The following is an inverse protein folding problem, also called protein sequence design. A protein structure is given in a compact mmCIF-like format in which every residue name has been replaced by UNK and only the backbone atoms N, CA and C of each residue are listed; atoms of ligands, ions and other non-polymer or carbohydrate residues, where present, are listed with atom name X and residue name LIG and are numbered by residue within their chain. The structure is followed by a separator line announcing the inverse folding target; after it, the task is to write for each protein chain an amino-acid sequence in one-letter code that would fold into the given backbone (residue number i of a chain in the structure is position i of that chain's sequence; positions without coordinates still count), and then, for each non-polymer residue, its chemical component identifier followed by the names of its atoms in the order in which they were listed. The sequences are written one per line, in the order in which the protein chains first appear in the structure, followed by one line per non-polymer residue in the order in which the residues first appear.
data_IF_679889055446
#
_entry.id   IF_679889055446
#
_cell.length_a   1.000
_cell.length_b   1.000
_cell.length_c   1.000
_cell.angle_alpha   90.00
_cell.angle_beta   90.00
_cell.angle_gamma   90.00
#
_symmetry.space_group_name_H-M   'P 1'
#
loop_
_entity.id
_entity.type
_entity.pdbx_description
1 polymer ?
#
# COMPACT_ATOMS: atom_id res chain seq x y z
N UNK A 1 12.44 0.57 4.33
CA UNK A 1 11.61 0.51 4.99
C UNK A 1 10.99 -0.75 4.29
N UNK A 2 9.70 -2.02 4.93
CA UNK A 2 9.49 -2.89 4.03
C UNK A 2 8.19 -2.10 3.83
N UNK A 3 7.36 -2.63 2.40
CA UNK A 3 6.22 -1.89 1.95
C UNK A 3 5.40 -3.45 1.02
N UNK A 4 4.06 -3.49 1.19
CA UNK A 4 3.59 -4.34 0.04
C UNK A 4 3.06 -3.47 -0.54
N UNK A 5 3.51 -3.36 -1.98
CA UNK A 5 3.50 -3.02 -3.47
C UNK A 5 2.13 -3.41 -4.37
N UNK A 6 1.16 -2.55 -4.94
CA UNK A 6 0.62 -3.60 -6.10
C UNK A 6 0.98 -2.30 -7.32
N UNK A 7 1.91 -3.18 -8.19
CA UNK A 7 2.11 -2.49 -9.48
C UNK A 7 1.41 -2.65 -10.68
N UNK A 8 0.52 -3.53 -10.34
CA UNK A 8 -0.49 -3.71 -11.30
C UNK A 8 -2.01 -4.34 -10.23
N UNK A 9 -2.83 -4.43 -11.37
CA UNK A 9 -4.12 -4.70 -10.83
C UNK A 9 -3.98 -6.42 -11.29
N UNK A 10 -5.16 -7.00 -10.44
CA UNK A 10 -5.23 -8.59 -10.84
C UNK A 10 -5.26 -9.67 -9.29
N UNK A 11 -4.53 -10.77 -9.33
CA UNK A 11 -4.64 -11.67 -7.99
C UNK A 11 -4.07 -11.15 -6.89
N UNK A 12 -4.06 -12.19 -5.92
CA UNK A 12 -3.19 -11.72 -4.62
C UNK A 12 -1.59 -11.97 -5.05
N UNK A 13 -1.01 -12.49 -6.27
CA UNK A 13 0.12 -12.58 -6.36
C UNK A 13 0.55 -11.36 -7.63
N UNK A 14 -0.31 -9.90 -6.91
CA UNK A 14 0.47 -8.98 -7.79
C UNK A 14 0.69 -8.27 -6.37
N UNK A 15 0.26 -8.77 -5.16
CA UNK A 15 1.10 -7.83 -3.59
C UNK A 15 2.46 -8.30 -3.59
N UNK A 16 3.18 -7.09 -3.74
CA UNK A 16 4.89 -7.23 -4.23
C UNK A 16 5.21 -6.58 -2.79
N UNK A 17 5.77 -7.93 -1.75
CA UNK A 17 6.65 -7.53 -0.28
C UNK A 17 7.68 -7.02 -0.68
N UNK A 18 8.34 -5.61 -0.44
CA UNK A 18 9.69 -5.61 -0.91
C UNK A 18 10.46 -4.17 0.05
N UNK A 19 11.74 -3.93 -0.37
CA UNK A 19 12.18 -2.60 0.61
C UNK A 19 12.25 -1.15 -0.51
N UNK A 20 11.21 -0.32 -0.01
CA UNK A 20 11.60 1.16 -0.47
C UNK A 20 11.96 2.25 0.51
N UNK A 21 12.37 3.43 0.20
CA UNK A 21 12.99 4.27 0.96
C UNK A 21 12.55 4.66 2.02
N UNK A 22 12.62 5.36 3.23
CA UNK A 22 11.78 5.54 4.27
C UNK A 22 11.33 7.43 3.69
N UNK A 23 10.13 7.23 3.66
CA UNK A 23 9.45 8.94 3.12
C UNK A 23 9.75 9.99 3.87
N UNK A 24 10.65 11.00 2.78
CA UNK A 24 10.83 11.98 3.34
C UNK A 24 9.57 13.62 3.82
N UNK A 25 9.30 13.87 5.28
CA UNK A 25 8.32 14.64 5.41
C UNK A 25 8.33 16.01 4.99
N UNK A 26 7.49 16.49 4.84
CA UNK A 26 7.07 18.06 4.20
C UNK A 26 6.33 18.17 5.32
N UNK A 27 6.27 19.88 4.95
CA UNK A 27 5.34 20.46 6.40
C UNK A 27 4.14 20.69 6.52
N UNK A 28 3.90 20.50 7.82
CA UNK A 28 2.38 19.80 8.38
C UNK A 28 2.56 18.15 8.42
N UNK A 29 3.22 17.20 7.92
CA UNK A 29 3.29 15.85 7.67
C UNK A 29 4.03 15.12 9.08
N UNK A 30 3.27 14.23 9.64
CA UNK A 30 3.63 13.50 10.54
C UNK A 30 4.30 11.69 10.11
N UNK A 31 5.31 11.49 10.36
CA UNK A 31 5.77 10.48 9.83
C UNK A 31 5.66 9.30 11.04
N UNK A 32 5.39 8.09 10.64
CA UNK A 32 4.71 7.09 11.42
C UNK A 32 5.21 5.80 11.43
N UNK A 33 5.69 5.17 12.38
CA UNK A 33 6.13 3.66 12.53
C UNK A 33 5.08 2.82 12.37
N UNK A 34 4.69 2.23 11.57
CA UNK A 34 3.60 1.28 11.48
C UNK A 34 4.00 0.06 12.37
N UNK A 35 3.28 -0.28 13.30
CA UNK A 35 3.47 -1.53 14.23
C UNK A 35 1.59 -2.67 13.44
N UNK A 36 1.27 -2.27 13.21
CA UNK A 36 0.27 -3.16 12.69
C UNK A 36 -0.64 -2.73 11.16
N UNK A 37 -1.26 -3.13 10.45
CA UNK A 37 -1.74 -2.77 9.54
C UNK A 37 -3.59 -4.02 9.16
N UNK A 38 -4.32 -3.16 9.35
CA UNK A 38 -5.51 -3.60 8.95
C UNK A 38 -5.54 -4.56 7.16
N UNK A 39 -6.46 -5.08 7.27
CA UNK A 39 -6.64 -5.68 5.82
C UNK A 39 -8.45 -6.04 6.07
N UNK A 40 -8.41 -5.18 5.22
CA UNK A 40 -9.93 -4.78 4.48
C UNK A 40 -10.35 -5.29 3.37
N UNK A 41 -11.53 -5.68 3.21
CA UNK A 41 -12.57 -6.15 2.45
C UNK A 41 -12.47 -4.95 0.94
N UNK A 42 -11.92 -3.40 1.54
CA UNK A 42 -11.78 -2.83 0.48
C UNK A 42 -10.30 -3.38 -0.92
N UNK A 43 -9.63 -3.71 -0.01
CA UNK A 43 -7.97 -3.73 -0.25
C UNK A 43 -8.27 -4.68 -1.54
N UNK A 44 -8.82 -5.52 -1.35
CA UNK A 44 -9.36 -6.73 -2.85
C UNK A 44 -9.74 -6.26 -4.18
N UNK A 45 -11.17 -5.43 -3.90
CA UNK A 45 -11.91 -4.68 -4.85
C UNK A 45 -10.94 -3.92 -4.98
N UNK A 46 -9.87 -3.03 -4.67
CA UNK A 46 -8.72 -2.27 -5.58
C UNK A 46 -7.74 -2.72 -6.27
N UNK A 47 -7.17 -4.27 -5.37
CA UNK A 47 -6.47 -4.89 -5.91
C UNK A 47 -6.91 -5.53 -7.50
N UNK A 48 -8.48 -5.75 -7.43
CA UNK A 48 -8.76 -6.73 -9.01
C UNK A 48 -8.79 -5.53 -9.53
N UNK A 49 -8.85 -4.26 -9.40
CA UNK A 49 -8.75 -3.49 -10.69
C UNK A 49 -10.43 -3.31 -10.72
N UNK A 50 -11.60 -3.31 -9.69
CA UNK A 50 -12.49 -3.20 -9.33
C UNK A 50 -12.88 -1.93 -9.11
N UNK A 51 -12.42 -0.83 -8.67
CA UNK A 51 -12.63 -0.03 -8.19
C UNK A 51 -11.53 1.57 -9.15
N UNK A 52 -12.17 2.21 -9.53
CA UNK A 52 -11.02 3.16 -10.46
C UNK A 52 -10.76 3.82 -9.61
N UNK A 53 -9.00 4.23 -9.65
CA UNK A 53 -8.24 5.27 -8.77
C UNK A 53 -8.93 6.91 -8.95
N UNK A 54 -8.49 7.32 -7.37
CA UNK A 54 -9.29 9.18 -7.56
C UNK A 54 -8.83 9.60 -8.34
#
# INVERSE_FOLDING_TARGET
MKAVLLTQTGGSDKLVYQETPTPRLREGQVLVEIKAAPVNFIDTIIREGNMPPA
#
